data_IF_781679333810
#
_entry.id   IF_781679333810
#
_cell.length_a   1.000
_cell.length_b   1.000
_cell.length_c   1.000
_cell.angle_alpha   90.00
_cell.angle_beta   90.00
_cell.angle_gamma   90.00
#
_symmetry.space_group_name_H-M   'P 1'
#
loop_
_entity.id
_entity.type
_entity.pdbx_description
1 polymer ?
#
# COMPACT_ATOMS: atom_id res chain seq x y z
N UNK A 1 5.82 -19.34 -17.06
CA UNK A 1 6.28 -19.94 -15.80
C UNK A 1 7.48 -20.94 -15.84
N UNK A 2 8.85 -20.65 -15.79
CA UNK A 2 9.89 -21.49 -15.60
C UNK A 2 9.70 -22.47 -14.31
N UNK A 3 10.23 -23.07 -14.11
CA UNK A 3 10.34 -23.99 -12.51
C UNK A 3 11.20 -25.16 -13.05
N UNK A 4 11.98 -25.54 -11.96
CA UNK A 4 12.42 -26.28 -11.48
C UNK A 4 11.90 -27.30 -10.87
N UNK A 5 12.72 -29.01 -11.08
CA UNK A 5 11.47 -29.92 -10.16
C UNK A 5 12.15 -30.42 -9.63
N UNK A 6 12.05 -30.66 -8.56
CA UNK A 6 12.25 -31.75 -7.53
C UNK A 6 12.52 -33.06 -7.24
N UNK A 7 11.01 -33.49 -7.30
CA UNK A 7 10.35 -34.75 -7.24
C UNK A 7 9.08 -34.82 -7.89
N UNK A 8 8.98 -36.36 -8.48
CA UNK A 8 7.39 -36.29 -8.94
C UNK A 8 7.95 -36.30 -10.54
N UNK A 9 6.67 -36.67 -11.66
CA UNK A 9 7.08 -36.23 -12.49
C UNK A 9 4.97 -35.42 -12.84
N UNK A 10 5.74 -34.38 -13.90
CA UNK A 10 4.84 -33.43 -14.61
C UNK A 10 4.39 -33.89 -15.86
N UNK A 11 3.30 -33.90 -15.66
CA UNK A 11 1.86 -34.19 -17.10
C UNK A 11 1.39 -32.89 -17.62
N UNK A 12 1.20 -32.73 -18.89
CA UNK A 12 0.49 -32.05 -19.69
C UNK A 12 -1.24 -32.61 -19.31
N UNK A 13 -1.84 -31.58 -18.87
CA UNK A 13 -3.11 -32.02 -18.63
C UNK A 13 -3.14 -32.37 -17.11
N UNK A 14 -2.49 -32.54 -16.19
CA UNK A 14 -2.29 -32.92 -14.77
C UNK A 14 -2.30 -31.51 -13.76
N UNK A 15 -2.76 -32.20 -12.91
CA UNK A 15 -3.82 -30.90 -11.60
C UNK A 15 -2.21 -30.90 -10.38
N UNK A 16 -2.11 -29.37 -10.29
CA UNK A 16 -1.31 -29.17 -9.33
C UNK A 16 -1.77 -28.22 -8.66
N UNK A 17 -1.15 -28.26 -7.11
CA UNK A 17 -1.36 -26.98 -5.76
C UNK A 17 -0.46 -26.42 -5.85
N UNK A 18 -0.97 -25.12 -5.88
CA UNK A 18 0.32 -24.10 -5.53
C UNK A 18 -0.17 -23.62 -3.98
N UNK A 19 1.17 -24.30 -3.46
CA UNK A 19 1.14 -24.34 -1.45
C UNK A 19 0.78 -23.59 -0.98
N UNK A 20 1.36 -22.07 -1.29
CA UNK A 20 1.30 -20.80 -1.25
C UNK A 20 -0.50 -20.47 -1.06
N UNK A 21 -1.33 -20.38 -2.28
CA UNK A 21 -2.98 -20.06 -2.35
C UNK A 21 -3.90 -21.08 -1.89
N UNK A 22 -3.33 -22.36 -1.71
CA UNK A 22 -4.35 -23.63 -1.90
C UNK A 22 -4.91 -24.04 -3.02
N UNK A 23 -4.51 -23.52 -4.20
CA UNK A 23 -5.03 -23.50 -5.53
C UNK A 23 -4.84 -24.53 -5.92
N UNK A 24 -5.63 -25.23 -7.19
CA UNK A 24 -5.54 -26.45 -7.90
C UNK A 24 -5.27 -25.68 -8.92
N UNK A 25 -4.69 -25.88 -9.79
CA UNK A 25 -4.27 -25.55 -10.92
C UNK A 25 -4.01 -26.53 -12.26
N UNK A 26 -4.50 -26.71 -13.16
CA UNK A 26 -4.09 -27.36 -14.00
C UNK A 26 -3.38 -26.80 -15.29
N UNK A 27 -2.25 -27.76 -15.48
CA UNK A 27 -1.67 -27.93 -16.65
C UNK A 27 -1.67 -27.46 -18.00
N UNK A 28 -1.84 -26.41 -18.86
CA UNK A 28 -2.36 -26.74 -20.38
C UNK A 28 -1.85 -27.34 -21.30
N UNK A 29 -0.50 -26.56 -20.89
CA UNK A 29 0.68 -26.04 -22.05
C UNK A 29 2.77 -26.56 -20.80
N UNK A 30 3.07 -27.93 -21.56
CA UNK A 30 4.04 -27.64 -20.81
C UNK A 30 5.14 -28.05 -21.81
N UNK A 31 5.96 -27.27 -21.89
CA UNK A 31 7.20 -26.79 -22.80
C UNK A 31 9.15 -27.11 -21.55
N UNK A 32 9.80 -27.70 -23.08
CA UNK A 32 11.20 -27.53 -22.77
C UNK A 32 11.68 -26.53 -23.39
N UNK A 33 12.42 -25.83 -22.46
CA UNK A 33 13.07 -24.50 -23.45
C UNK A 33 14.56 -24.65 -23.71
N UNK A 34 14.38 -24.20 -24.95
CA UNK A 34 16.12 -24.18 -25.70
C UNK A 34 16.61 -23.23 -26.36
N UNK A 35 16.95 -22.19 -25.37
CA UNK A 35 17.00 -20.47 -25.89
C UNK A 35 15.54 -19.92 -26.20
N UNK A 36 15.24 -19.52 -28.01
CA UNK A 36 14.27 -19.24 -28.17
C UNK A 36 13.36 -20.28 -28.61
N UNK A 37 13.74 -21.50 -28.66
CA UNK A 37 12.81 -23.10 -29.16
C UNK A 37 12.30 -23.14 -28.00
N UNK A 38 10.95 -23.71 -28.08
CA UNK A 38 9.97 -24.42 -27.44
C UNK A 38 9.73 -25.33 -27.89
N UNK A 39 9.81 -26.86 -27.04
CA UNK A 39 9.73 -28.04 -27.52
C UNK A 39 8.61 -28.47 -26.50
N UNK A 40 7.35 -28.56 -27.31
CA UNK A 40 6.03 -29.12 -26.52
C UNK A 40 6.32 -30.60 -25.99
N UNK A 41 6.15 -31.15 -24.72
CA UNK A 41 6.39 -32.10 -23.82
C UNK A 41 5.05 -32.70 -23.19
N UNK A 42 5.40 -34.13 -23.28
CA UNK A 42 4.00 -34.18 -22.52
C UNK A 42 4.19 -34.64 -21.57
N UNK A 43 5.41 -35.14 -20.64
CA UNK A 43 5.70 -35.10 -19.36
C UNK A 43 7.13 -34.39 -18.55
N UNK A 44 7.53 -34.28 -17.91
CA UNK A 44 8.57 -34.05 -17.13
C UNK A 44 8.86 -34.45 -16.38
N UNK A 45 10.29 -35.24 -16.34
CA UNK A 45 10.92 -35.79 -14.46
C UNK A 45 11.84 -34.55 -13.17
N UNK A 46 12.28 -35.36 -12.58
CA UNK A 46 12.28 -34.76 -11.99
C UNK A 46 14.27 -34.43 -12.08
N UNK A 47 14.58 -33.10 -11.88
CA UNK A 47 16.07 -32.30 -12.19
C UNK A 47 16.19 -31.85 -13.42
N UNK A 48 14.67 -31.51 -13.73
CA UNK A 48 14.12 -30.98 -15.27
C UNK A 48 13.59 -29.50 -14.98
N UNK A 49 14.11 -28.92 -16.01
CA UNK A 49 13.51 -27.07 -16.53
C UNK A 49 12.56 -27.14 -17.29
N UNK A 50 11.08 -26.80 -16.51
CA UNK A 50 9.88 -26.51 -17.89
C UNK A 50 9.65 -25.06 -17.52
N UNK A 51 9.05 -25.09 -19.03
CA UNK A 51 7.93 -23.93 -18.63
C UNK A 51 6.35 -24.32 -18.62
N UNK A 52 5.35 -23.57 -18.23
CA UNK A 52 3.90 -23.90 -18.25
C UNK A 52 3.60 -22.69 -18.21
N UNK A 53 2.58 -22.89 -19.49
CA UNK A 53 2.09 -21.59 -20.02
C UNK A 53 0.55 -21.99 -19.25
N UNK A 54 -0.02 -20.51 -19.29
CA UNK A 54 -1.91 -20.47 -18.52
C UNK A 54 -1.91 -20.88 -16.95
N UNK A 55 -0.75 -20.99 -16.59
CA UNK A 55 -0.45 -21.48 -14.55
C UNK A 55 -0.58 -19.52 -14.37
N UNK A 56 -0.97 -19.15 -13.27
CA UNK A 56 -1.18 -18.32 -12.74
C UNK A 56 -0.04 -18.63 -11.01
N UNK A 57 0.98 -17.99 -11.39
CA UNK A 57 2.41 -17.80 -9.84
C UNK A 57 3.08 -17.16 -9.91
N UNK A 58 4.08 -16.81 -8.75
CA UNK A 58 4.81 -15.70 -8.45
C UNK A 58 6.12 -16.93 -8.09
N UNK A 59 6.78 -15.58 -8.20
CA UNK A 59 8.43 -16.13 -8.02
C UNK A 59 7.95 -17.30 -6.52
N UNK A 60 8.66 -17.65 -6.23
CA UNK A 60 9.12 -18.35 -5.36
C UNK A 60 7.73 -19.83 -4.69
N UNK A 61 6.90 -19.49 -5.64
CA UNK A 61 5.59 -20.42 -5.32
C UNK A 61 6.30 -22.34 -5.66
N UNK A 62 5.54 -22.77 -4.41
CA UNK A 62 5.90 -24.00 -4.39
C UNK A 62 4.38 -24.82 -4.93
N UNK A 63 4.64 -25.98 -6.10
CA UNK A 63 3.45 -26.90 -6.70
C UNK A 63 3.96 -27.84 -5.92
N UNK A 64 2.61 -28.98 -5.56
CA UNK A 64 2.87 -29.99 -5.01
C UNK A 64 1.61 -30.51 -6.27
N UNK A 65 1.49 -32.17 -5.67
CA UNK A 65 0.34 -32.62 -6.37
C UNK A 65 -0.81 -32.77 -5.86
N UNK A 66 -0.74 -31.97 -3.84
CA UNK A 66 -1.72 -32.13 -2.72
C UNK A 66 -2.26 -33.30 -1.89
N UNK A 67 -1.48 -33.93 -1.90
CA UNK A 67 -0.90 -34.96 -1.30
C UNK A 67 -0.25 -34.67 0.46
N UNK A 68 0.65 -33.83 0.28
CA UNK A 68 1.30 -33.12 1.52
C UNK A 68 1.18 -31.73 1.16
N UNK A 69 1.07 -31.45 2.53
CA UNK A 69 1.53 -29.60 2.50
C UNK A 69 2.56 -29.12 2.68
N UNK A 70 3.50 -29.20 1.49
CA UNK A 70 4.90 -28.64 1.68
C UNK A 70 4.92 -27.86 1.24
N UNK A 71 6.05 -26.83 1.34
CA UNK A 71 6.73 -25.71 0.60
C UNK A 71 7.89 -25.16 1.28
N UNK A 72 8.71 -25.05 0.05
CA UNK A 72 10.20 -24.80 -0.23
C UNK A 72 10.77 -23.49 0.23
N UNK A 73 11.82 -23.38 1.15
CA UNK A 73 11.97 -22.37 1.83
C UNK A 73 12.56 -21.42 0.24
N UNK A 74 11.27 -20.22 0.98
CA UNK A 74 11.65 -19.17 0.05
C UNK A 74 13.11 -18.40 -0.25
N UNK A 75 13.63 -18.06 -1.24
CA UNK A 75 14.75 -16.86 -1.31
C UNK A 75 14.61 -15.63 -0.71
N UNK A 76 15.83 -15.62 0.05
CA UNK A 76 15.96 -13.98 1.22
C UNK A 76 15.86 -13.04 -0.17
N UNK A 77 15.05 -12.16 -0.50
CA UNK A 77 14.48 -11.14 -0.99
C UNK A 77 15.03 -10.33 -0.07
N UNK A 78 15.83 -8.72 -0.78
CA UNK A 78 16.21 -8.19 -0.34
C UNK A 78 15.52 -6.64 0.01
N UNK A 79 15.15 -5.65 0.58
CA UNK A 79 15.01 -4.61 0.26
C UNK A 79 14.61 -3.84 -0.30
N UNK A 80 13.95 -3.34 -1.07
CA UNK A 80 14.22 -2.18 -2.31
C UNK A 80 15.09 -1.31 -1.85
N UNK A 81 15.97 -0.26 -2.58
CA UNK A 81 16.72 0.42 -1.62
C UNK A 81 16.29 2.33 -2.56
N UNK A 82 15.55 2.07 -3.72
CA UNK A 82 15.47 3.25 -4.18
C UNK A 82 13.37 3.40 -4.75
N UNK A 83 12.88 4.50 -4.72
CA UNK A 83 11.89 4.58 -4.71
C UNK A 83 11.57 5.53 -6.01
N UNK A 84 11.03 5.36 -7.22
CA UNK A 84 10.06 6.63 -8.01
C UNK A 84 8.56 6.57 -7.89
N UNK A 85 7.73 8.08 -8.54
CA UNK A 85 6.38 8.28 -8.90
C UNK A 85 6.82 7.56 -10.28
N UNK A 86 5.73 6.85 -10.32
CA UNK A 86 5.00 6.49 -12.08
C UNK A 86 3.68 6.88 -12.16
N UNK A 87 3.93 7.66 -13.86
CA UNK A 87 2.88 8.38 -14.01
C UNK A 87 2.59 7.91 -15.36
N UNK A 88 1.59 7.11 -15.81
CA UNK A 88 1.01 6.59 -17.06
C UNK A 88 0.73 7.79 -17.80
N UNK A 89 1.06 7.69 -19.14
CA UNK A 89 0.82 8.89 -20.35
C UNK A 89 -0.71 8.65 -20.55
N UNK A 90 -1.80 9.46 -20.81
CA UNK A 90 -2.90 8.69 -21.31
C UNK A 90 -4.04 8.55 -20.13
N UNK A 91 -5.09 8.72 -20.76
CA UNK A 91 -6.44 7.94 -19.58
C UNK A 91 -7.02 6.69 -20.00
N UNK A 92 -6.51 5.98 -21.27
CA UNK A 92 -6.76 4.82 -21.73
C UNK A 92 -5.71 3.94 -21.63
N UNK A 93 -5.18 4.17 -20.84
CA UNK A 93 -3.98 3.08 -20.59
C UNK A 93 -3.76 2.61 -19.35
N UNK A 94 -4.82 2.82 -18.65
CA UNK A 94 -5.02 2.42 -16.86
C UNK A 94 -5.14 1.07 -16.79
N UNK A 95 -5.82 0.57 -17.70
CA UNK A 95 -5.83 -1.04 -17.64
C UNK A 95 -4.88 -1.90 -17.40
N UNK A 96 -4.10 -1.31 -18.84
CA UNK A 96 -2.89 -1.66 -18.99
C UNK A 96 -2.02 -1.72 -18.29
N UNK A 97 -1.65 -0.48 -17.69
CA UNK A 97 -0.98 -0.11 -16.41
C UNK A 97 -1.00 -1.29 -15.57
N UNK A 98 -2.02 -1.02 -14.93
CA UNK A 98 -2.23 -2.32 -13.92
C UNK A 98 -2.09 -3.06 -13.76
N UNK A 99 -2.44 -4.20 -15.03
CA UNK A 99 -2.22 -5.15 -15.67
C UNK A 99 -0.35 -5.31 -15.54
N UNK A 100 0.31 -4.73 -16.43
CA UNK A 100 1.51 -4.68 -16.28
C UNK A 100 2.38 -5.10 -14.38
N UNK A 101 1.82 -3.78 -14.02
CA UNK A 101 2.60 -3.69 -12.50
C UNK A 101 2.04 -4.96 -11.49
N UNK A 102 0.86 -5.49 -11.88
CA UNK A 102 0.96 -6.86 -10.96
C UNK A 102 1.34 -7.61 -11.73
N UNK A 103 1.60 -7.79 -12.89
CA UNK A 103 2.32 -8.64 -13.27
C UNK A 103 3.77 -8.78 -13.18
N UNK A 104 4.90 -7.66 -13.11
CA UNK A 104 6.15 -7.43 -12.65
C UNK A 104 6.39 -8.01 -11.09
N UNK A 105 5.55 -7.37 -10.78
CA UNK A 105 5.25 -7.59 -9.00
C UNK A 105 5.40 -9.46 -8.90
N UNK A 106 4.44 -9.91 -9.58
CA UNK A 106 4.86 -11.68 -9.79
C UNK A 106 6.16 -12.17 -10.22
N UNK A 107 6.50 -11.67 -11.54
CA UNK A 107 7.77 -12.05 -11.57
C UNK A 107 8.87 -11.39 -10.77
N UNK A 108 9.06 -10.12 -10.23
CA UNK A 108 10.01 -10.19 -9.13
C UNK A 108 9.80 -10.04 -8.36
N UNK A 109 10.31 -10.39 -7.21
CA UNK A 109 9.96 -9.81 -5.66
C UNK A 109 10.78 -9.01 -5.22
N UNK A 110 11.65 -8.70 -5.75
CA UNK A 110 12.33 -7.35 -5.83
C UNK A 110 11.68 -5.95 -6.04
N UNK A 111 10.89 -6.02 -6.83
CA UNK A 111 10.00 -4.91 -7.68
C UNK A 111 8.98 -4.59 -6.47
N UNK A 112 8.08 -3.52 -5.95
CA UNK A 112 6.96 -3.06 -5.53
C UNK A 112 6.44 -1.99 -5.76
N UNK A 113 5.28 -2.47 -5.59
CA UNK A 113 4.46 -1.03 -6.15
C UNK A 113 3.60 -1.20 -5.15
N UNK A 114 3.12 0.00 -4.68
CA UNK A 114 1.97 0.73 -3.67
C UNK A 114 1.56 2.13 -4.31
N UNK A 115 0.27 2.38 -3.83
CA UNK A 115 -0.09 3.62 -4.28
C UNK A 115 -0.37 4.28 -2.60
N UNK A 116 0.36 5.54 -3.07
CA UNK A 116 0.34 6.70 -1.98
C UNK A 116 -1.22 7.12 -0.95
N UNK A 117 -1.15 6.79 -0.34
CA UNK A 117 -2.88 7.21 -0.10
C UNK A 117 -2.50 8.85 0.32
N UNK A 118 -1.69 9.69 0.61
CA UNK A 118 -1.94 10.77 0.65
C UNK A 118 -1.94 11.87 -0.99
N UNK A 119 -0.83 11.37 -1.67
CA UNK A 119 -0.75 12.46 -2.57
C UNK A 119 -1.24 11.34 -3.80
N UNK A 120 -2.00 10.19 -4.03
CA UNK A 120 -2.63 9.34 -4.97
C UNK A 120 -1.26 9.00 -6.28
N UNK A 121 -0.33 9.10 -5.85
CA UNK A 121 0.77 8.37 -6.44
C UNK A 121 1.24 6.92 -6.50
N UNK A 122 1.34 6.54 -7.53
CA UNK A 122 1.75 5.27 -7.64
C UNK A 122 3.01 5.40 -7.47
N UNK A 123 3.82 4.70 -6.48
CA UNK A 123 5.07 4.52 -6.13
C UNK A 123 5.74 2.96 -6.73
N UNK A 124 7.07 3.06 -7.36
CA UNK A 124 7.99 1.68 -8.06
C UNK A 124 8.38 1.88 -6.73
N UNK A 125 9.07 0.58 -6.02
CA UNK A 125 10.52 0.78 -5.83
C UNK A 125 11.42 -0.84 -6.44
N UNK A 126 12.40 -0.43 -5.90
CA UNK A 126 13.70 -1.40 -6.62
C UNK A 126 15.14 -1.47 -5.70
N UNK A 127 15.71 -2.10 -6.95
CA UNK A 127 17.35 -2.57 -5.96
C UNK A 127 17.90 -1.06 -6.54
N UNK A 128 17.69 -0.41 -7.58
CA UNK A 128 18.40 1.06 -8.06
C UNK A 128 17.81 0.92 -9.06
N UNK A 129 18.07 2.23 -9.60
CA UNK A 129 17.53 3.36 -10.82
C UNK A 129 17.39 2.58 -12.34
N UNK A 130 18.52 1.86 -12.65
CA UNK A 130 18.52 0.95 -14.03
C UNK A 130 17.60 -0.25 -13.69
N UNK A 131 17.00 -0.67 -12.61
CA UNK A 131 16.14 -1.86 -12.21
C UNK A 131 15.02 -1.07 -12.53
N UNK A 132 14.59 0.19 -12.21
CA UNK A 132 13.16 0.65 -12.30
C UNK A 132 12.60 0.58 -13.72
N UNK A 133 13.88 1.75 -14.32
CA UNK A 133 13.80 2.05 -16.08
C UNK A 133 14.21 0.62 -16.95
N UNK A 134 14.32 -0.24 -16.75
CA UNK A 134 13.97 -1.52 -17.16
C UNK A 134 12.87 -1.74 -16.91
N UNK A 135 11.74 -1.41 -16.12
CA UNK A 135 10.58 -2.19 -15.90
C UNK A 135 9.46 -0.62 -16.51
N UNK A 136 10.56 0.64 -16.61
CA UNK A 136 9.25 1.35 -17.65
C UNK A 136 9.48 1.29 -18.55
N UNK A 137 10.75 0.98 -19.31
CA UNK A 137 10.83 0.46 -20.39
C UNK A 137 10.34 -0.96 -21.41
N UNK A 138 10.31 -1.61 -20.38
CA UNK A 138 9.25 -3.03 -20.45
C UNK A 138 7.66 -2.83 -20.47
N UNK A 139 7.46 -1.65 -19.90
CA UNK A 139 5.95 -1.12 -19.56
C UNK A 139 5.85 -0.74 -21.21
N UNK A 140 6.46 0.60 -21.92
CA UNK A 140 6.38 0.56 -22.94
C UNK A 140 6.02 0.03 -23.92
N UNK A 141 7.37 -1.09 -24.08
CA UNK A 141 7.49 -2.12 -24.85
C UNK A 141 6.50 -3.32 -24.88
N UNK A 142 6.38 -3.84 -24.12
CA UNK A 142 5.31 -5.08 -24.28
C UNK A 142 3.99 -4.48 -23.56
N UNK A 143 3.42 -3.64 -22.90
CA UNK A 143 2.24 -3.28 -22.87
C UNK A 143 1.91 -1.55 -23.36
N UNK A 144 2.82 -1.22 -24.14
CA UNK A 144 2.06 0.30 -25.01
C UNK A 144 1.87 1.25 -24.05
N UNK A 145 2.22 1.16 -22.75
CA UNK A 145 2.02 2.39 -22.06
C UNK A 145 3.12 3.07 -21.66
N UNK A 146 3.01 3.92 -22.13
CA UNK A 146 3.97 5.02 -22.24
C UNK A 146 3.90 5.85 -20.28
N UNK A 147 5.26 5.96 -19.37
CA UNK A 147 4.84 6.28 -18.30
C UNK A 147 6.24 7.32 -17.88
N UNK A 148 5.78 8.34 -17.41
CA UNK A 148 7.11 8.87 -16.56
C UNK A 148 6.62 9.23 -15.74
N UNK A 149 8.30 9.21 -15.19
CA UNK A 149 9.47 8.55 -14.02
C UNK A 149 9.01 10.44 -13.10
N UNK A 150 8.88 9.93 -11.41
CA UNK A 150 9.33 11.50 -10.64
C UNK A 150 10.23 10.80 -9.52
N UNK A 151 10.67 12.01 -8.71
CA UNK A 151 10.88 11.50 -7.11
C UNK A 151 9.36 11.43 -6.47
N UNK A 152 9.10 11.16 -5.53
CA UNK A 152 8.30 10.59 -4.60
C UNK A 152 7.61 12.11 -4.02
N UNK A 153 5.88 12.37 -3.79
CA UNK A 153 6.20 13.64 -3.22
C UNK A 153 6.46 13.26 -2.16
N UNK A 154 6.62 14.10 -0.94
CA UNK A 154 7.08 14.58 0.75
C UNK A 154 5.69 14.79 0.86
N UNK A 155 5.08 14.12 2.09
CA UNK A 155 3.87 14.05 2.49
C UNK A 155 4.15 15.17 3.80
N UNK A 156 4.10 16.52 3.93
CA UNK A 156 4.39 17.51 4.80
C UNK A 156 3.32 17.13 5.95
N UNK A 157 3.87 17.19 7.27
CA UNK A 157 2.65 17.46 8.65
C UNK A 157 3.11 18.45 8.80
N UNK A 158 1.91 19.34 9.50
CA UNK A 158 2.13 20.71 10.85
C UNK A 158 2.01 20.04 12.07
N UNK A 159 3.16 20.80 12.66
CA UNK A 159 2.67 20.45 14.75
C UNK A 159 3.09 21.17 14.97
N UNK A 160 2.97 21.71 16.52
CA UNK A 160 3.06 22.50 16.93
C UNK A 160 4.16 22.55 18.18
N UNK A 161 4.89 23.76 18.23
CA UNK A 161 6.83 22.73 19.31
C UNK A 161 6.24 23.40 20.93
N UNK A 162 5.37 24.44 21.17
CA UNK A 162 4.88 24.58 22.93
C UNK A 162 3.62 24.44 22.96
N UNK A 163 3.09 24.13 24.08
CA UNK A 163 1.39 23.99 24.76
C UNK A 163 1.46 25.83 24.47
N UNK A 164 0.07 25.50 23.81
CA UNK A 164 -1.03 26.82 23.46
C UNK A 164 -2.35 26.72 23.98
N UNK A 165 -2.81 27.76 24.54
CA UNK A 165 -3.78 28.03 25.73
C UNK A 165 -4.94 28.29 24.18
N UNK A 166 -6.51 28.35 24.30
CA UNK A 166 -7.32 28.86 23.76
C UNK A 166 -8.79 29.45 24.91
N UNK A 167 -9.38 30.30 24.22
CA UNK A 167 -10.71 30.43 24.81
C UNK A 167 -11.45 30.83 23.53
N UNK A 168 -12.06 30.60 23.06
CA UNK A 168 -12.72 30.34 21.78
C UNK A 168 -14.46 30.55 21.95
N UNK A 169 -14.78 31.43 21.35
CA UNK A 169 -16.19 32.26 21.33
C UNK A 169 -16.95 32.15 20.00
N UNK A 170 -17.57 31.15 19.64
CA UNK A 170 -18.60 31.45 17.93
C UNK A 170 -19.80 31.95 18.59
N UNK A 171 -20.02 33.20 17.86
CA UNK A 171 -21.48 34.08 18.43
C UNK A 171 -21.55 34.08 16.98
N UNK A 172 -23.00 33.66 16.48
CA UNK A 172 -23.01 33.86 15.31
C UNK A 172 -24.85 34.23 15.04
N UNK A 173 -25.39 35.37 14.51
CA UNK A 173 -27.08 35.65 14.33
C UNK A 173 -27.31 36.32 13.02
N UNK A 174 -27.66 35.51 12.27
CA UNK A 174 -28.02 36.27 10.90
C UNK A 174 -29.53 35.90 10.58
N UNK A 175 -30.14 35.86 11.41
CA UNK A 175 -31.48 35.70 11.87
C UNK A 175 -32.54 34.59 12.23
N UNK A 176 -33.11 34.72 13.04
CA UNK A 176 -33.72 33.21 13.84
C UNK A 176 -33.34 32.94 15.17
N UNK A 177 -33.13 31.70 15.39
CA UNK A 177 -32.14 31.51 16.32
C UNK A 177 -30.34 31.54 16.28
N UNK A 178 -30.01 31.95 16.94
CA UNK A 178 -29.07 32.40 16.57
C UNK A 178 -28.01 30.95 17.35
N UNK A 179 -26.46 31.65 17.05
CA UNK A 179 -25.69 30.26 17.02
C UNK A 179 -24.82 30.70 18.16
N UNK A 180 -24.40 29.93 19.25
CA UNK A 180 -23.52 30.02 20.22
C UNK A 180 -22.45 29.04 21.00
N UNK A 181 -21.33 29.15 21.09
CA UNK A 181 -20.43 27.63 21.67
C UNK A 181 -19.36 28.42 22.45
N UNK A 182 -19.16 28.44 23.36
CA UNK A 182 -17.91 28.20 23.94
C UNK A 182 -16.75 27.36 23.65
N UNK A 183 -15.76 27.18 23.73
CA UNK A 183 -14.81 26.29 24.56
C UNK A 183 -13.01 26.81 24.72
N UNK A 184 -12.86 26.20 26.30
CA UNK A 184 -11.67 26.90 26.34
C UNK A 184 -10.73 25.58 26.92
N UNK A 185 -9.47 25.68 26.50
CA UNK A 185 -8.81 24.72 27.52
C UNK A 185 -7.11 25.04 26.86
N UNK A 186 -6.41 24.25 26.38
CA UNK A 186 -4.80 23.59 25.65
C UNK A 186 -5.12 22.55 24.87
N UNK A 187 -3.85 22.99 23.42
CA UNK A 187 -3.36 21.98 23.02
C UNK A 187 -1.96 21.86 23.66
N UNK A 188 -1.25 20.70 23.38
CA UNK A 188 0.62 20.79 23.79
C UNK A 188 0.88 19.42 22.52
N UNK A 189 2.14 19.77 22.59
CA UNK A 189 3.00 18.96 21.97
C UNK A 189 3.08 17.25 22.33
N UNK A 190 2.25 16.23 21.77
CA UNK A 190 2.55 14.99 21.90
C UNK A 190 3.36 13.92 21.02
N UNK A 191 4.30 12.55 21.95
CA UNK A 191 4.80 12.21 20.93
C UNK A 191 3.62 10.70 20.78
N UNK A 192 4.00 9.79 19.78
CA UNK A 192 3.37 8.69 19.66
C UNK A 192 3.55 8.16 20.47
N UNK A 193 1.77 7.59 21.07
CA UNK A 193 2.03 6.53 21.81
C UNK A 193 2.23 5.41 21.61
N UNK A 194 2.88 4.82 22.05
CA UNK A 194 3.61 3.68 21.45
C UNK A 194 2.82 2.28 21.89
N UNK A 195 2.00 2.46 22.31
CA UNK A 195 0.63 1.19 22.80
C UNK A 195 -0.60 1.58 21.31
N UNK A 196 -0.35 2.31 21.29
CA UNK A 196 -2.12 2.58 20.47
C UNK A 196 -1.52 2.86 18.51
N UNK A 197 -0.25 3.87 18.39
CA UNK A 197 0.62 4.20 17.54
C UNK A 197 -0.13 5.88 17.02
N UNK A 198 -0.89 5.91 17.94
CA UNK A 198 -1.61 7.41 18.01
C UNK A 198 -0.59 8.64 17.63
N UNK A 199 -1.07 9.50 17.34
CA UNK A 199 0.08 10.97 17.07
C UNK A 199 -0.70 12.13 17.42
N UNK A 200 -2.46 11.74 17.91
CA UNK A 200 -3.27 12.57 18.37
C UNK A 200 -4.21 12.38 19.23
N UNK A 201 -4.31 13.35 20.41
CA UNK A 201 -5.25 13.06 21.11
C UNK A 201 -6.43 13.97 21.71
N UNK A 202 -7.09 13.15 21.94
CA UNK A 202 -8.80 14.17 22.47
C UNK A 202 -8.65 13.79 23.76
N UNK A 203 -8.62 14.95 24.90
CA UNK A 203 -8.98 14.55 25.95
C UNK A 203 -9.90 15.68 27.00
N UNK A 204 -11.10 14.90 27.76
CA UNK A 204 -12.01 15.95 28.29
C UNK A 204 -11.40 16.24 29.70
N UNK A 205 -11.51 17.61 30.15
CA UNK A 205 -10.88 17.52 31.95
C UNK A 205 -12.14 18.79 32.09
N UNK A 206 -13.18 18.68 31.55
CA UNK A 206 -14.31 19.37 32.32
C UNK A 206 -14.94 19.08 33.24
N UNK A 207 -14.55 20.07 34.26
CA UNK A 207 -15.72 19.69 35.56
C UNK A 207 -16.31 20.76 36.02
N UNK A 208 -17.35 20.15 36.67
CA UNK A 208 -18.77 21.01 36.98
C UNK A 208 -19.95 21.24 36.29
N UNK A 209 -19.91 20.18 34.81
CA UNK A 209 -20.92 20.10 33.93
C UNK A 209 -21.48 21.77 32.68
N UNK A 210 -20.24 22.47 32.85
CA UNK A 210 -20.20 24.13 32.42
C UNK A 210 -20.55 23.35 30.88
N UNK A 211 -19.86 22.21 30.25
CA UNK A 211 -20.14 21.85 28.56
C UNK A 211 -21.45 20.78 29.30
N UNK A 212 -22.08 20.70 28.74
CA UNK A 212 -22.95 19.22 28.85
C UNK A 212 -22.55 18.22 28.10
N UNK A 213 -22.57 16.87 28.66
CA UNK A 213 -22.19 16.01 27.92
C UNK A 213 -22.08 15.40 26.86
N UNK A 214 -23.62 15.73 26.26
CA UNK A 214 -23.77 15.29 25.01
C UNK A 214 -23.12 16.40 23.93
N UNK A 215 -22.53 17.37 24.14
CA UNK A 215 -21.30 18.30 23.66
C UNK A 215 -19.89 18.16 23.09
N UNK A 216 -19.66 16.87 24.09
CA UNK A 216 -18.20 16.52 24.05
C UNK A 216 -17.62 15.81 22.98
N UNK A 217 -18.87 14.84 22.63
CA UNK A 217 -18.48 14.05 21.02
C UNK A 217 -17.87 15.27 20.22
N UNK A 218 -19.13 16.50 19.76
CA UNK A 218 -18.92 17.42 19.17
C UNK A 218 -17.79 18.22 18.78
N UNK A 219 -17.03 18.26 20.33
CA UNK A 219 -16.36 19.44 20.45
C UNK A 219 -14.68 18.17 20.01
N UNK A 220 -14.54 16.98 20.17
CA UNK A 220 -14.09 15.69 19.72
C UNK A 220 -13.97 15.55 18.56
N UNK A 221 -14.98 16.03 17.90
CA UNK A 221 -14.90 15.79 16.39
C UNK A 221 -15.02 17.04 15.64
N UNK A 222 -15.00 18.62 15.93
CA UNK A 222 -14.41 19.19 15.43
C UNK A 222 -12.35 19.44 15.35
N UNK A 223 -12.37 18.73 16.47
CA UNK A 223 -10.83 19.09 16.88
C UNK A 223 -10.23 17.94 15.79
N UNK A 224 -10.89 16.60 15.58
CA UNK A 224 -10.33 16.12 14.57
C UNK A 224 -10.81 16.63 13.32
N UNK A 225 -11.53 17.20 12.54
CA UNK A 225 -12.03 17.61 11.22
C UNK A 225 -10.94 19.07 11.73
N UNK A 226 -10.45 19.92 12.53
CA UNK A 226 -9.33 20.36 12.32
C UNK A 226 -7.92 20.04 11.97
N UNK A 227 -7.90 18.89 12.07
CA UNK A 227 -6.13 17.94 11.92
C UNK A 227 -6.59 18.11 10.72
N UNK A 228 -7.16 18.09 10.06
CA UNK A 228 -7.34 17.78 8.53
C UNK A 228 -6.52 18.29 8.05
N UNK A 229 -6.76 19.49 7.53
CA UNK A 229 -5.97 20.73 7.40
C UNK A 229 -5.72 21.81 8.30
N UNK A 230 -4.11 22.20 8.40
CA UNK A 230 -3.25 22.92 9.67
C UNK A 230 -3.55 24.77 9.19
N UNK A 231 -3.43 25.29 9.73
CA UNK A 231 -3.62 26.71 9.72
C UNK A 231 -1.90 27.28 8.89
N UNK A 232 -1.12 26.97 9.10
CA UNK A 232 0.00 27.62 8.60
C UNK A 232 0.36 27.06 7.05
N UNK A 233 -0.11 26.08 6.43
CA UNK A 233 0.52 25.61 4.96
C UNK A 233 -0.79 24.67 4.45
N UNK A 234 -2.12 24.51 5.51
CA UNK A 234 -2.55 23.46 5.22
C UNK A 234 -2.38 21.78 5.13
N UNK A 235 -0.93 21.82 5.28
CA UNK A 235 -1.10 20.05 5.43
C UNK A 235 -1.84 19.39 7.09
N UNK A 236 -2.01 18.46 6.88
CA UNK A 236 -2.59 17.78 8.77
C UNK A 236 -1.74 17.63 9.55
N UNK A 237 -2.52 18.25 10.39
CA UNK A 237 -1.44 18.28 11.60
C UNK A 237 -1.36 17.03 12.51
N UNK A 238 -0.30 16.60 12.96
CA UNK A 238 0.11 15.75 13.61
C UNK A 238 0.73 15.74 15.28
N UNK A 239 0.81 15.01 16.25
CA UNK A 239 1.94 15.38 17.23
C UNK A 239 1.22 16.07 18.30
N UNK A 240 -0.29 16.23 18.15
CA UNK A 240 -0.82 16.96 18.84
C UNK A 240 -1.81 16.18 20.19
N UNK A 241 -2.19 16.74 21.54
CA UNK A 241 -2.95 16.70 22.35
C UNK A 241 -3.61 17.48 22.43
N UNK A 242 -4.49 17.89 22.89
CA UNK A 242 -6.23 18.91 23.00
C UNK A 242 -6.86 18.26 24.41
N UNK A 243 -6.85 19.34 25.30
CA UNK A 243 -7.40 19.35 26.72
C UNK A 243 -8.33 20.22 26.45
N UNK A 244 -9.60 20.02 26.82
CA UNK A 244 -11.05 20.91 27.13
C UNK A 244 -11.54 20.23 28.37
N UNK A 245 -11.51 21.71 28.66
CA UNK A 245 -11.22 22.15 30.33
C UNK A 245 -12.67 23.28 30.78
N UNK A 246 -13.17 23.97 29.78
CA UNK A 246 -14.01 24.56 30.02
C UNK A 246 -14.91 25.35 29.05
N UNK A 247 -16.18 25.89 29.17
CA UNK A 247 -17.27 26.22 27.81
C UNK A 247 -17.73 27.19 28.10
#
# INVERSE_FOLDING_TARGET
>A
CIRDRYQGVLRRGGIIFNSRTGKKVKVPRLVRMHADDMEDVQEIGPGEICAMFGVECSSGDTFTDGSTALSMSAMFVPEPVISLSLTPEGKDTSVNFSRALNRFQKEDPTFRVHVDSESGETIISGMGELHLDIYVERMRREYHVPCTTGKPRVAFRETISQPATFNYTHKKQTGGAGQFGRVIGYIEPMKVDEDTGKDTAFVNSVVGGNIPPSYIPACEKGFHDGLEKGALAGYPVCGVRMVLEDG
#
